data_IF_851095986776
#
_entry.id   IF_851095986776
#
_cell.length_a   1.000
_cell.length_b   1.000
_cell.length_c   1.000
_cell.angle_alpha   90.00
_cell.angle_beta   90.00
_cell.angle_gamma   90.00
#
_symmetry.space_group_name_H-M   'P 1'
#
loop_
_entity.id
_entity.type
_entity.pdbx_description
1 polymer ?
#
# COMPACT_ATOMS: atom_id res chain seq x y z
N UNK A 1 18.33 -13.82 -2.93
CA UNK A 1 17.33 -14.52 -2.33
C UNK A 1 15.90 -13.87 -2.88
N UNK A 2 14.98 -14.59 -3.56
CA UNK A 2 13.60 -14.06 -4.00
C UNK A 2 12.74 -13.33 -2.40
N UNK A 3 12.72 -12.32 -2.69
CA UNK A 3 11.75 -11.99 -1.04
C UNK A 3 10.63 -12.98 -1.14
N UNK A 4 9.85 -13.10 -0.33
CA UNK A 4 8.61 -13.86 0.32
C UNK A 4 7.43 -12.74 0.92
N UNK A 5 7.01 -12.43 0.19
CA UNK A 5 5.99 -11.31 0.51
C UNK A 5 4.40 -12.06 0.67
N UNK A 6 4.26 -12.04 2.38
CA UNK A 6 3.03 -11.85 2.86
C UNK A 6 1.67 -11.22 2.37
N UNK A 7 0.75 -11.27 1.64
CA UNK A 7 -0.41 -10.81 1.58
C UNK A 7 -1.47 -11.06 2.78
N UNK A 8 -1.56 -10.25 3.25
CA UNK A 8 -2.49 -10.04 4.88
C UNK A 8 -4.51 -10.50 4.25
N UNK A 9 -4.63 -11.36 4.75
CA UNK A 9 -5.94 -12.05 4.35
C UNK A 9 -7.01 -12.55 5.58
N UNK A 10 -6.44 -11.89 6.61
CA UNK A 10 -6.94 -11.80 8.15
C UNK A 10 -7.98 -10.47 8.19
N UNK A 11 -8.22 -10.12 7.63
CA UNK A 11 -8.79 -8.47 8.00
C UNK A 11 -9.44 -7.83 6.69
N UNK A 12 -10.21 -8.75 6.28
CA UNK A 12 -10.89 -8.05 5.16
C UNK A 12 -10.49 -7.77 4.11
N UNK A 13 -9.04 -8.36 3.32
CA UNK A 13 -8.19 -7.57 2.40
C UNK A 13 -8.92 -7.71 0.97
N UNK A 14 -9.08 -6.75 -0.23
CA UNK A 14 -8.89 -7.32 -1.12
C UNK A 14 -7.17 -8.13 -1.73
N UNK A 15 -8.06 -9.27 -2.08
CA UNK A 15 -7.33 -10.65 -2.01
C UNK A 15 -6.11 -10.79 -3.50
N UNK A 16 -4.96 -10.76 -3.66
CA UNK A 16 -4.01 -10.85 -4.50
C UNK A 16 -4.39 -11.93 -5.65
N UNK A 17 -5.71 -12.83 -5.34
CA UNK A 17 -5.96 -13.89 -6.27
C UNK A 17 -7.08 -13.57 -6.84
N UNK A 18 -8.00 -12.07 -6.39
CA UNK A 18 -8.94 -11.28 -7.27
C UNK A 18 -8.63 -11.43 -8.53
N UNK A 19 -8.83 -12.01 -9.23
CA UNK A 19 -8.27 -11.80 -10.97
C UNK A 19 -8.77 -10.57 -11.53
N UNK A 20 -10.01 -10.11 -10.84
CA UNK A 20 -10.33 -8.68 -11.67
C UNK A 20 -9.35 -7.55 -11.12
N UNK A 21 -9.07 -7.49 -9.60
CA UNK A 21 -8.28 -6.57 -9.52
C UNK A 21 -6.52 -7.03 -10.02
N UNK A 22 -6.07 -7.88 -9.75
CA UNK A 22 -5.01 -8.21 -9.55
C UNK A 22 -3.97 -9.22 -10.32
N UNK A 23 -4.82 -9.49 -11.50
CA UNK A 23 -4.45 -10.52 -12.10
C UNK A 23 -2.85 -10.39 -13.06
N UNK A 24 -3.08 -8.94 -13.27
CA UNK A 24 -1.63 -8.24 -13.96
C UNK A 24 -0.59 -8.55 -12.55
N UNK A 25 -0.63 -7.59 -11.76
CA UNK A 25 -0.19 -7.25 -10.80
C UNK A 25 1.00 -8.92 -10.27
N UNK A 26 -0.38 -10.22 -10.05
CA UNK A 26 0.89 -11.52 -9.76
C UNK A 26 1.29 -11.60 -10.72
N UNK A 27 1.10 -11.84 -12.41
CA UNK A 27 1.58 -12.18 -13.03
C UNK A 27 3.05 -11.22 -13.55
N UNK A 28 2.84 -10.39 -12.84
CA UNK A 28 4.38 -9.28 -12.79
C UNK A 28 5.82 -9.78 -11.64
N UNK A 29 4.63 -9.54 -10.72
CA UNK A 29 5.59 -10.43 -9.46
C UNK A 29 5.85 -11.76 -9.56
N UNK A 30 5.07 -12.67 -10.30
CA UNK A 30 5.51 -14.08 -10.85
C UNK A 30 6.82 -13.97 -11.76
N UNK A 31 6.88 -12.91 -12.82
CA UNK A 31 7.90 -12.91 -13.78
C UNK A 31 9.06 -12.76 -12.99
N UNK A 32 8.86 -11.78 -12.62
CA UNK A 32 10.37 -11.33 -11.11
C UNK A 32 10.58 -12.00 -10.36
N UNK A 33 10.52 -12.99 -10.20
CA UNK A 33 10.66 -14.15 -9.45
C UNK A 33 10.15 -14.12 -7.84
N UNK A 34 8.83 -13.44 -7.41
CA UNK A 34 8.39 -12.96 -6.43
C UNK A 34 7.61 -13.40 -6.43
N UNK A 35 7.39 -14.10 -4.95
CA UNK A 35 6.20 -15.24 -4.34
C UNK A 35 5.55 -14.53 -3.40
N UNK A 36 4.04 -14.36 -4.03
CA UNK A 36 3.54 -13.62 -2.85
C UNK A 36 2.13 -14.66 -2.50
N UNK A 37 1.95 -14.97 -1.21
CA UNK A 37 1.06 -15.79 -0.37
C UNK A 37 0.33 -14.97 0.43
N UNK A 38 -0.96 -15.35 0.09
CA UNK A 38 -2.31 -15.54 1.55
C UNK A 38 -1.87 -15.59 2.11
N UNK A 39 -2.07 -15.01 3.21
CA UNK A 39 -1.99 -15.31 4.54
C UNK A 39 -3.04 -15.21 5.87
N UNK A 40 -4.26 -15.91 5.89
CA UNK A 40 -5.51 -15.84 6.48
C UNK A 40 -5.00 -15.72 7.92
N UNK A 41 -3.94 -16.25 8.68
CA UNK A 41 -3.85 -16.18 10.28
C UNK A 41 -2.77 -14.99 10.36
N UNK A 42 -3.29 -14.42 11.13
CA UNK A 42 -1.96 -13.22 11.14
C UNK A 42 -0.62 -13.24 11.96
N UNK A 43 -0.68 -13.79 12.75
CA UNK A 43 0.53 -14.82 13.53
C UNK A 43 1.54 -15.20 12.61
N UNK A 44 1.19 -16.06 11.31
CA UNK A 44 2.04 -16.56 9.98
C UNK A 44 2.68 -15.05 9.48
N UNK A 45 2.00 -13.92 9.35
CA UNK A 45 2.52 -12.92 8.52
C UNK A 45 3.93 -12.29 8.70
N UNK A 46 4.62 -12.87 9.82
CA UNK A 46 5.89 -12.65 10.29
C UNK A 46 6.88 -13.82 9.78
N UNK A 47 6.25 -14.84 9.08
CA UNK A 47 7.57 -15.48 8.39
C UNK A 47 8.21 -14.94 7.20
N UNK A 48 7.50 -14.05 6.51
CA UNK A 48 7.80 -13.39 5.60
C UNK A 48 8.83 -12.36 5.70
N UNK A 49 9.89 -11.72 4.36
CA UNK A 49 10.31 -11.02 4.34
C UNK A 49 9.38 -9.51 4.09
N UNK A 50 8.39 -9.21 3.50
CA UNK A 50 7.22 -7.77 3.24
C UNK A 50 5.67 -8.81 3.50
N UNK A 51 5.20 -7.42 4.28
CA UNK A 51 3.79 -7.45 4.80
C UNK A 51 2.93 -6.71 4.25
N UNK A 52 2.22 -7.02 3.64
CA UNK A 52 0.74 -6.37 2.77
C UNK A 52 -0.37 -6.27 3.26
N UNK A 53 -0.90 -5.25 3.92
CA UNK A 53 -2.31 -4.81 4.56
C UNK A 53 -2.99 -4.49 3.69
N UNK A 54 -3.30 -4.80 2.15
CA UNK A 54 -4.07 -4.35 1.07
C UNK A 54 -5.55 -3.78 1.55
N UNK A 55 -5.55 -2.69 2.08
CA UNK A 55 -7.51 -2.42 2.05
C UNK A 55 -8.05 -3.25 3.22
N UNK A 56 -7.81 -3.21 4.48
CA UNK A 56 -8.14 -3.64 5.40
C UNK A 56 -9.26 -2.99 5.77
N UNK A 57 -10.52 -3.63 5.88
CA UNK A 57 -11.87 -3.56 6.53
C UNK A 57 -12.16 -3.74 7.80
N UNK A 58 -11.07 -4.87 8.77
CA UNK A 58 -11.74 -5.12 10.00
C UNK A 58 -10.72 -4.39 10.66
N UNK A 59 -10.92 -3.87 11.79
CA UNK A 59 -10.26 -3.00 12.94
C UNK A 59 -9.18 -4.00 13.50
N UNK A 60 -7.91 -3.30 13.76
CA UNK A 60 -6.66 -4.49 14.52
C UNK A 60 -6.84 -4.16 15.56
N UNK A 61 -6.69 -5.39 16.47
CA UNK A 61 -6.75 -5.73 18.13
C UNK A 61 -5.85 -5.08 18.65
N UNK A 62 -5.45 -4.40 19.84
CA UNK A 62 -4.58 -3.53 20.64
C UNK A 62 -3.02 -4.59 19.99
N UNK A 63 -3.09 -6.02 20.88
CA UNK A 63 -2.31 -6.69 20.62
C UNK A 63 -1.39 -6.78 19.07
N UNK A 64 -2.13 -6.86 17.95
CA UNK A 64 -1.85 -6.64 16.41
C UNK A 64 -1.03 -5.87 16.11
N UNK A 65 -2.16 -3.94 16.95
CA UNK A 65 -1.22 -3.27 16.25
C UNK A 65 0.29 -2.88 16.85
N UNK A 66 0.69 -3.31 18.42
CA UNK A 66 1.71 -3.51 19.28
C UNK A 66 3.18 -4.62 18.21
N UNK A 67 2.11 -5.68 17.88
CA UNK A 67 3.25 -6.51 16.92
C UNK A 67 3.67 -5.92 15.94
N UNK A 68 2.09 -5.53 14.95
CA UNK A 68 2.82 -4.61 13.77
C UNK A 68 3.93 -3.58 13.47
N UNK A 69 3.94 -2.66 14.83
CA UNK A 69 4.95 -1.85 14.98
C UNK A 69 6.06 -2.34 15.53
N UNK A 70 5.71 -3.51 16.49
CA UNK A 70 7.69 -4.55 16.26
C UNK A 70 8.10 -4.94 15.04
N UNK A 71 7.15 -5.26 14.62
CA UNK A 71 7.95 -5.83 13.47
C UNK A 71 8.31 -5.44 12.42
N UNK A 72 7.78 -3.81 12.30
CA UNK A 72 7.90 -2.86 11.43
C UNK A 72 9.43 -2.03 11.31
N UNK A 73 9.85 -2.65 12.38
CA UNK A 73 11.11 -1.55 13.01
C UNK A 73 12.27 -3.02 12.13
N UNK A 74 11.99 -4.39 11.96
CA UNK A 74 12.82 -5.18 11.08
C UNK A 74 12.33 -5.39 9.43
N UNK A 75 11.05 -5.62 9.42
CA UNK A 75 10.85 -5.88 7.97
C UNK A 75 10.16 -4.62 7.30
N UNK A 76 9.59 -4.43 5.97
CA UNK A 76 8.54 -3.46 5.90
C UNK A 76 7.47 -4.22 5.86
N UNK A 77 6.45 -3.19 6.63
CA UNK A 77 5.13 -3.63 6.88
C UNK A 77 4.46 -2.44 5.71
N UNK A 78 3.44 -2.54 4.80
CA UNK A 78 2.92 -1.73 4.06
C UNK A 78 1.39 -1.60 4.07
N UNK A 79 0.90 -0.37 4.32
CA UNK A 79 -0.78 -0.39 4.20
C UNK A 79 -1.22 0.29 3.22
N UNK A 80 -2.10 -0.13 2.30
CA UNK A 80 -2.74 0.49 1.34
C UNK A 80 -4.67 0.91 1.54
N UNK A 81 -4.91 2.58 2.19
CA UNK A 81 -5.46 3.00 2.39
C UNK A 81 -6.55 3.08 0.77
N UNK A 82 -7.40 3.55 0.83
CA UNK A 82 -8.84 4.21 -0.13
C UNK A 82 -8.69 5.89 0.23
N UNK A 83 -9.24 6.79 -0.85
CA UNK A 83 -10.03 7.88 -0.39
C UNK A 83 -11.14 7.63 0.40
N UNK A 84 -11.37 9.10 0.68
CA UNK A 84 -12.57 9.26 1.73
C UNK A 84 -13.00 8.76 2.84
N UNK A 85 -12.23 7.86 3.28
CA UNK A 85 -12.30 6.46 4.51
C UNK A 85 -13.47 5.56 3.86
N UNK A 86 -14.20 5.05 2.85
CA UNK A 86 -14.59 4.31 2.28
C UNK A 86 -14.64 2.91 3.06
N UNK A 87 -15.55 2.18 3.69
CA UNK A 87 -15.55 0.95 4.46
C UNK A 87 -14.54 0.57 5.48
N UNK A 88 -14.07 2.53 6.18
CA UNK A 88 -13.83 2.37 7.36
C UNK A 88 -12.08 2.13 7.66
N UNK A 89 -11.53 1.77 5.98
CA UNK A 89 -10.32 1.40 5.74
C UNK A 89 -8.94 2.53 6.48
N UNK A 90 -9.11 3.90 6.25
CA UNK A 90 -8.22 4.88 6.79
C UNK A 90 -8.30 4.53 8.25
N UNK A 91 -9.87 4.76 8.93
CA UNK A 91 -9.98 4.38 10.80
C UNK A 91 -8.73 3.28 11.05
N UNK A 92 -9.52 2.13 9.96
CA UNK A 92 -8.49 0.60 10.41
C UNK A 92 -6.93 1.24 10.37
N UNK A 93 -6.55 1.63 9.71
CA UNK A 93 -5.19 1.49 9.37
C UNK A 93 -4.53 2.81 10.34
N UNK A 94 -5.00 4.01 10.68
CA UNK A 94 -5.06 5.00 11.32
C UNK A 94 -4.87 4.25 12.84
N UNK A 95 -5.28 3.35 13.15
CA UNK A 95 -5.14 2.71 14.52
C UNK A 95 -3.85 2.10 14.86
N UNK A 96 -3.36 1.72 13.49
CA UNK A 96 -1.85 1.16 13.73
C UNK A 96 -0.91 2.64 13.53
N UNK A 97 -1.11 3.40 12.69
CA UNK A 97 0.03 4.22 11.87
C UNK A 97 -0.08 5.48 12.53
N UNK A 98 -0.68 6.06 12.97
CA UNK A 98 -0.76 7.33 14.27
C UNK A 98 0.23 7.05 15.48
N UNK A 99 0.28 6.11 16.04
CA UNK A 99 1.14 5.64 16.91
C UNK A 99 2.83 5.46 16.26
N UNK A 100 2.90 5.72 14.85
CA UNK A 100 3.88 5.80 14.46
C UNK A 100 3.94 7.30 13.87
N UNK A 101 2.75 8.50 14.64
CA UNK A 101 2.81 9.80 13.47
C UNK A 101 2.79 9.54 12.30
N UNK A 102 2.19 8.89 11.83
CA UNK A 102 1.89 8.78 10.11
C UNK A 102 0.00 8.76 10.43
N UNK A 103 -0.85 9.58 9.35
CA UNK A 103 -2.49 9.72 9.34
C UNK A 103 -2.32 9.75 7.81
N UNK A 104 -3.26 8.60 7.64
CA UNK A 104 -4.10 8.59 6.10
C UNK A 104 -5.29 9.39 6.64
N UNK A 105 -5.57 10.95 5.72
CA UNK A 105 -6.90 11.45 5.82
C UNK A 105 -7.71 11.15 5.48
N UNK A 106 -8.81 11.76 5.87
CA UNK A 106 -10.61 11.54 5.58
C UNK A 106 -10.44 12.55 4.02
N UNK A 107 -10.11 12.22 2.83
CA UNK A 107 -10.18 12.88 1.77
C UNK A 107 -9.90 12.24 0.40
N UNK A 108 -9.85 13.41 -0.87
CA UNK A 108 -9.33 12.97 -2.30
C UNK A 108 -8.54 13.40 -2.44
N UNK A 109 -7.07 13.19 -3.01
CA UNK A 109 -6.11 14.04 -3.92
C UNK A 109 -7.09 14.37 -5.08
N UNK A 110 -7.30 15.48 -5.68
CA UNK A 110 -7.73 15.42 -7.38
C UNK A 110 -7.39 16.46 -8.12
N UNK A 111 -6.27 16.21 -8.93
CA UNK A 111 -5.06 16.74 -9.56
C UNK A 111 -5.81 17.40 -11.18
N UNK A 112 -6.47 18.70 -11.55
CA UNK A 112 -6.77 18.83 -12.70
C UNK A 112 -5.64 19.01 -13.84
N UNK A 113 -4.53 19.34 -13.68
CA UNK A 113 -3.33 19.75 -14.29
C UNK A 113 -2.61 18.25 -14.75
N UNK A 114 -2.11 17.60 -13.41
CA UNK A 114 -0.87 16.80 -13.97
C UNK A 114 -2.07 15.23 -13.46
N UNK A 115 -2.01 14.67 -14.40
CA UNK A 115 -3.29 13.34 -14.01
C UNK A 115 -2.92 12.57 -15.15
N UNK A 116 -3.61 11.07 -15.25
CA UNK A 116 -3.43 10.73 -16.69
C UNK A 116 -5.22 10.21 -16.64
N UNK A 117 -5.40 11.22 -17.60
CA UNK A 117 -6.53 11.83 -18.19
C UNK A 117 -7.86 11.86 -17.21
N UNK A 118 -7.76 11.88 -16.40
CA UNK A 118 -8.63 11.89 -14.92
C UNK A 118 -8.32 12.75 -13.65
N UNK A 119 -8.80 13.70 -13.39
CA UNK A 119 -8.45 14.01 -12.39
C UNK A 119 -8.09 13.33 -10.58
N UNK A 120 -9.00 12.32 -11.01
CA UNK A 120 -9.04 11.30 -9.66
C UNK A 120 -7.74 10.76 -9.65
N UNK A 121 -6.80 10.31 -11.07
CA UNK A 121 -5.70 9.79 -11.35
C UNK A 121 -4.33 10.51 -11.67
N UNK A 122 -4.06 11.32 -10.71
CA UNK A 122 -3.09 12.01 -10.28
C UNK A 122 -1.99 11.26 -10.39
N UNK A 123 -0.92 12.19 -11.00
CA UNK A 123 0.58 11.76 -11.47
C UNK A 123 1.44 12.47 -10.20
N UNK A 124 2.11 11.16 -9.61
CA UNK A 124 3.11 11.93 -8.12
C UNK A 124 4.30 11.31 -8.49
N UNK A 125 5.89 11.65 -8.07
CA UNK A 125 7.01 11.20 -8.48
C UNK A 125 7.38 10.08 -7.34
N UNK A 126 8.02 9.17 -7.40
CA UNK A 126 8.43 8.23 -6.64
C UNK A 126 9.96 8.24 -6.79
N UNK A 127 11.15 8.76 -6.35
CA UNK A 127 12.28 8.21 -6.81
C UNK A 127 12.87 8.69 -7.89
N UNK A 128 12.05 9.89 -8.36
CA UNK A 128 12.71 10.73 -10.17
C UNK A 128 11.98 9.43 -10.97
N UNK A 129 10.57 8.69 -10.69
CA UNK A 129 10.28 7.71 -11.57
C UNK A 129 8.62 8.62 -11.25
N UNK A 130 7.65 8.67 -12.50
CA UNK A 130 6.67 9.05 -12.45
C UNK A 130 5.45 7.77 -12.07
N UNK A 131 4.44 8.00 -11.35
CA UNK A 131 3.33 7.03 -10.86
C UNK A 131 2.40 7.90 -10.66
N UNK A 132 0.63 7.12 -11.60
CA UNK A 132 -0.48 7.45 -10.46
C UNK A 132 -0.93 6.91 -9.51
N UNK A 133 -1.59 7.41 -9.09
CA UNK A 133 -2.60 7.20 -7.82
C UNK A 133 -3.43 7.71 -7.91
N UNK A 134 -4.40 6.72 -8.36
CA UNK A 134 -5.86 6.91 -8.47
C UNK A 134 -6.47 6.60 -7.10
N UNK A 135 -7.51 7.62 -6.74
CA UNK A 135 -7.98 7.52 -5.86
C UNK A 135 -7.60 7.68 -4.44
N UNK A 136 -7.03 8.08 -4.38
CA UNK A 136 -5.72 8.62 -3.37
C UNK A 136 -6.29 9.11 -2.02
N UNK A 137 -6.35 9.01 -0.67
CA UNK A 137 -6.18 9.99 0.36
C UNK A 137 -4.74 10.27 0.10
N UNK A 138 -5.21 11.81 0.98
CA UNK A 138 -3.84 12.56 1.29
C UNK A 138 -3.38 11.59 2.93
N UNK A 139 -1.94 11.81 2.73
CA UNK A 139 -1.10 10.69 4.09
C UNK A 139 -0.39 12.24 4.51
N UNK A 140 -0.44 12.23 5.49
CA UNK A 140 0.63 13.15 6.79
C UNK A 140 1.37 12.20 8.39
N UNK A 141 2.54 13.43 7.94
CA UNK A 141 3.64 12.73 9.00
C UNK A 141 4.38 11.89 8.38
N UNK A 142 4.83 11.39 8.85
CA UNK A 142 6.01 10.52 8.86
C UNK A 142 7.24 11.50 7.49
N UNK A 143 8.14 10.41 6.74
CA UNK A 143 8.76 11.20 5.54
C UNK A 143 8.06 10.81 4.45
N UNK A 144 7.39 11.75 3.38
CA UNK A 144 7.15 11.21 2.32
C UNK A 144 8.10 10.65 1.03
N UNK A 145 7.03 9.73 0.61
CA UNK A 145 7.94 8.46 0.08
C UNK A 145 7.16 8.84 -1.97
N UNK A 146 5.88 9.49 -1.58
CA UNK A 146 5.42 9.47 -3.19
C UNK A 146 4.75 11.35 -2.98
N UNK A 147 5.37 11.69 -3.79
CA UNK A 147 4.97 13.46 -3.51
C UNK A 147 4.35 14.00 -4.93
N UNK A 148 3.20 14.93 -5.16
CA UNK A 148 2.98 15.53 -6.36
C UNK A 148 2.40 16.73 -5.79
N UNK A 149 1.30 16.49 -6.07
CA UNK A 149 0.34 17.70 -5.86
C UNK A 149 0.05 18.11 -4.12
N UNK A 150 -0.12 16.51 -3.64
CA UNK A 150 0.00 16.18 -2.16
C UNK A 150 1.02 15.09 -2.01
N UNK A 151 0.94 14.10 -0.70
CA UNK A 151 1.79 13.61 -0.24
C UNK A 151 0.49 12.14 -0.38
N UNK A 152 1.13 11.26 -0.82
CA UNK A 152 0.30 10.16 -1.60
C UNK A 152 0.83 8.65 -0.99
N UNK A 153 2.04 8.83 -0.30
CA UNK A 153 2.42 8.36 0.46
C UNK A 153 3.57 8.47 1.72
N UNK A 154 3.58 7.77 2.60
CA UNK A 154 4.96 8.19 3.46
C UNK A 154 5.38 7.25 4.69
N UNK A 155 6.45 6.99 4.99
CA UNK A 155 7.08 6.10 5.84
C UNK A 155 7.76 6.42 6.99
N UNK A 156 7.60 5.40 8.38
CA UNK A 156 8.60 5.29 9.13
C UNK A 156 9.06 4.60 9.15
N UNK A 157 10.53 4.19 9.52
CA UNK A 157 11.33 3.04 9.71
C UNK A 157 10.62 2.55 8.47
N UNK A 158 10.44 0.88 9.03
CA UNK A 158 10.11 0.18 7.46
C UNK A 158 8.46 0.06 7.20
N UNK A 159 7.64 0.78 8.22
CA UNK A 159 6.16 0.54 7.98
C UNK A 159 6.21 1.97 7.43
N UNK A 160 5.03 1.71 6.07
CA UNK A 160 4.58 2.42 4.83
C UNK A 160 3.35 2.60 4.59
N UNK A 161 3.45 3.34 4.45
CA UNK A 161 1.50 3.67 4.20
C UNK A 161 1.27 4.43 3.12
N UNK A 162 0.39 4.44 2.04
CA UNK A 162 -0.28 4.61 0.64
C UNK A 162 -1.64 5.24 1.06
N UNK A 163 -2.13 6.18 0.39
CA UNK A 163 -3.39 6.64 0.33
C UNK A 163 -4.44 5.52 -0.06
N UNK A 164 -4.07 4.82 -1.38
CA UNK A 164 -4.73 4.33 -2.16
C UNK A 164 -4.21 2.52 -2.54
N UNK A 165 -4.89 1.67 -2.38
CA UNK A 165 -4.91 0.58 -2.65
C UNK A 165 -4.81 0.48 -4.33
N UNK A 166 -5.43 0.87 -5.32
CA UNK A 166 -5.47 0.58 -6.51
C UNK A 166 -4.60 0.88 -7.83
N UNK A 167 -3.79 1.79 -7.04
CA UNK A 167 -2.53 2.39 -8.43
C UNK A 167 -1.66 1.31 -8.78
N UNK A 168 -1.61 -0.48 -8.12
CA UNK A 168 -1.62 -1.93 -8.79
C UNK A 168 -2.46 -2.70 -9.11
N UNK A 169 -3.98 -2.28 -9.01
CA UNK A 169 -5.25 -2.63 -9.85
C UNK A 169 -4.67 -2.80 -11.22
N UNK A 170 -5.19 -3.55 -12.28
CA UNK A 170 -5.84 -4.41 -13.49
C UNK A 170 -5.37 -2.60 -14.60
N UNK A 171 -6.41 -1.87 -13.75
CA UNK A 171 -6.24 -0.51 -15.16
C UNK A 171 -4.82 -0.05 -14.74
N UNK A 172 -4.21 0.48 -13.49
CA UNK A 172 -3.34 1.05 -12.82
C UNK A 172 -2.21 0.72 -13.11
N UNK A 173 -2.21 -0.43 -13.09
CA UNK A 173 -0.42 -1.01 -12.87
C UNK A 173 0.47 -1.06 -14.00
N UNK A 174 -0.47 -0.66 -15.33
CA UNK A 174 0.38 -0.56 -16.73
C UNK A 174 0.64 1.44 -17.05
N UNK A 175 -0.22 2.28 -15.53
CA UNK A 175 0.37 3.60 -16.26
C UNK A 175 1.51 3.83 -15.61
N UNK A 176 2.36 4.53 -16.04
CA UNK A 176 3.41 5.32 -16.10
C UNK A 176 4.26 4.03 -15.44
N UNK A 177 5.04 4.51 -14.23
CA UNK A 177 6.27 3.40 -13.38
C UNK A 177 5.17 2.69 -12.40
N UNK A 178 4.32 2.92 -12.56
CA UNK A 178 3.25 2.06 -11.21
C UNK A 178 3.84 0.27 -11.06
N UNK A 179 4.06 -0.39 -12.20
CA UNK A 179 4.84 -1.61 -12.71
C UNK A 179 6.09 -1.48 -11.28
N UNK A 180 6.56 -0.75 -11.65
CA UNK A 180 8.13 -0.74 -10.86
C UNK A 180 8.17 -0.59 -9.17
N UNK A 181 7.24 0.66 -9.17
CA UNK A 181 6.87 0.90 -7.47
C UNK A 181 6.17 -0.35 -7.08
N UNK A 182 5.32 -0.90 -8.13
CA UNK A 182 4.58 -2.40 -7.17
C UNK A 182 5.91 -3.30 -6.77
N UNK A 183 6.81 -3.72 -8.06
CA UNK A 183 8.18 -4.84 -7.39
C UNK A 183 9.19 -4.25 -6.70
N UNK A 184 9.03 -2.44 -6.61
CA UNK A 184 10.26 -2.45 -5.62
C UNK A 184 9.69 -2.67 -4.24
N UNK A 185 8.22 -2.17 -4.53
CA UNK A 185 7.65 -2.51 -3.02
C UNK A 185 7.67 -3.97 -2.32
N UNK A 186 7.41 -5.19 -3.41
CA UNK A 186 7.33 -6.88 -2.84
C UNK A 186 9.43 -7.41 -2.77
N UNK A 187 10.29 -6.24 -2.98
CA UNK A 187 11.41 -6.47 -3.08
C UNK A 187 11.72 -5.64 -1.52
N UNK A 188 10.78 -5.38 -0.88
CA UNK A 188 10.78 -4.46 0.38
C UNK A 188 12.19 -2.97 0.45
N UNK A 189 12.34 -2.46 -1.09
CA UNK A 189 12.86 -1.66 -1.68
C UNK A 189 12.35 -0.42 -1.56
N UNK A 190 11.96 0.11 -0.47
CA UNK A 190 10.83 1.12 -0.51
C UNK A 190 10.82 2.26 0.67
#
# INVERSE_FOLDING_TARGET
MNPRVAWDASHGEFLISDYYYFSKLKLYAERAGIKLKEVHEFNELWNYDVVIFNYPEVSFREKEVERILEESKSIPVVFLAYYSNIDGVAENINRVVSKAGIVVENGVIIDERRNAGNPMFPIAEWRGCEVVMPCCAPVRGGIPLIVGKDVFAAKRENLVVFGTCVFWDNISIDLKDNRKLAISIFKGDI
#
